data_IF_805173483327
#
_entry.id   IF_805173483327
#
_cell.length_a   1.000
_cell.length_b   1.000
_cell.length_c   1.000
_cell.angle_alpha   90.00
_cell.angle_beta   90.00
_cell.angle_gamma   90.00
#
_symmetry.space_group_name_H-M   'P 1'
#
loop_
_entity.id
_entity.type
_entity.pdbx_description
1 polymer ?
#
# COMPACT_ATOMS: atom_id res chain seq x y z
N UNK A 1 -5.32 -0.26 -25.94
CA UNK A 1 -6.40 0.50 -25.00
C UNK A 1 -4.50 0.23 -23.35
N UNK A 2 -4.09 0.85 -22.77
CA UNK A 2 -3.45 0.84 -22.19
C UNK A 2 -3.44 0.04 -20.69
N UNK A 3 -3.41 -1.00 -19.89
CA UNK A 3 -4.42 -1.51 -19.18
C UNK A 3 -3.85 -0.35 -17.59
N UNK A 4 -4.79 0.29 -16.67
CA UNK A 4 -4.48 0.99 -15.68
C UNK A 4 -3.81 -0.30 -14.83
N UNK A 5 -2.51 0.65 -14.63
CA UNK A 5 -1.19 -0.23 -13.84
C UNK A 5 -1.67 0.07 -12.30
N UNK A 6 -1.42 -0.56 -11.76
CA UNK A 6 -1.47 -0.83 -10.31
C UNK A 6 0.12 -0.22 -9.58
N UNK A 7 0.01 0.55 -8.51
CA UNK A 7 1.11 1.68 -8.35
C UNK A 7 1.54 1.47 -6.64
N UNK A 8 2.56 1.46 -6.22
CA UNK A 8 2.83 1.28 -4.75
C UNK A 8 3.42 2.56 -4.44
N UNK A 9 2.90 2.60 -2.95
CA UNK A 9 3.23 4.09 -2.56
C UNK A 9 4.08 3.63 -1.33
N UNK A 10 4.75 5.11 -0.52
CA UNK A 10 5.68 4.12 0.58
C UNK A 10 5.11 5.45 1.43
N UNK A 11 4.96 5.20 2.67
CA UNK A 11 4.68 6.02 3.95
C UNK A 11 5.29 5.98 4.75
N UNK A 12 5.89 7.22 5.19
CA UNK A 12 6.80 7.46 6.32
C UNK A 12 5.96 7.07 7.89
N UNK A 13 6.73 6.35 8.81
CA UNK A 13 5.88 6.59 10.00
C UNK A 13 5.74 7.93 10.81
N UNK A 14 6.77 8.63 10.04
CA UNK A 14 6.59 10.13 10.58
C UNK A 14 5.44 10.79 9.82
N UNK A 15 5.44 10.54 8.50
CA UNK A 15 3.85 10.80 8.04
C UNK A 15 2.38 10.20 8.82
N UNK A 16 2.51 9.16 9.24
CA UNK A 16 1.51 8.89 9.67
C UNK A 16 1.37 9.29 11.28
N UNK A 17 2.21 9.83 11.50
CA UNK A 17 2.52 10.05 13.35
C UNK A 17 1.72 11.26 13.33
N UNK A 18 1.63 12.50 11.90
CA UNK A 18 1.47 12.87 11.33
C UNK A 18 -0.35 13.86 10.98
N UNK A 19 -0.35 12.23 10.23
CA UNK A 19 -1.72 12.33 10.09
C UNK A 19 -2.43 11.67 11.43
N UNK A 20 -2.16 10.67 12.02
CA UNK A 20 -2.99 10.36 13.77
C UNK A 20 -3.00 11.44 14.12
N UNK A 21 -2.49 13.12 14.34
CA UNK A 21 -3.30 14.23 14.86
C UNK A 21 -3.44 14.86 14.02
N UNK A 22 -3.40 15.41 12.68
CA UNK A 22 -4.48 15.90 11.98
C UNK A 22 -5.58 15.05 11.85
N UNK A 23 -5.92 13.79 12.22
CA UNK A 23 -7.55 13.16 11.37
C UNK A 23 -7.85 12.80 13.26
N UNK A 24 -6.77 12.52 14.28
CA UNK A 24 -7.49 12.46 15.83
C UNK A 24 -7.38 11.28 15.71
N UNK A 25 -6.90 10.63 14.93
CA UNK A 25 -6.80 8.51 15.30
C UNK A 25 -6.50 8.12 16.61
N UNK A 26 -5.62 8.98 17.45
CA UNK A 26 -5.71 8.22 18.91
C UNK A 26 -4.23 7.90 18.91
N UNK A 27 -4.04 7.62 20.10
CA UNK A 27 -2.20 7.19 20.41
C UNK A 27 -1.55 5.62 19.50
N UNK A 28 -2.22 4.59 19.16
CA UNK A 28 -2.32 3.78 19.13
C UNK A 28 -3.31 3.25 17.58
N UNK A 29 -2.85 3.12 16.25
CA UNK A 29 -3.50 3.15 15.36
C UNK A 29 -3.05 1.91 14.45
N UNK A 30 -4.26 1.25 14.58
CA UNK A 30 -3.72 -0.12 14.06
C UNK A 30 -3.78 -0.44 12.05
N UNK A 31 -4.40 0.26 11.92
CA UNK A 31 -5.26 0.49 9.98
C UNK A 31 -5.67 1.96 10.27
N UNK A 32 -4.34 2.34 9.67
CA UNK A 32 -4.32 4.00 10.11
C UNK A 32 -5.00 4.49 8.13
N UNK A 33 -5.08 3.74 7.09
CA UNK A 33 -5.80 4.18 6.08
C UNK A 33 -7.06 4.32 6.48
N UNK A 34 -7.70 2.80 6.64
CA UNK A 34 -8.93 3.15 7.00
C UNK A 34 -9.70 3.65 8.13
N UNK A 35 -9.02 4.70 9.47
CA UNK A 35 -9.40 5.51 10.14
C UNK A 35 -9.27 6.92 9.24
N UNK A 36 -8.23 7.40 8.76
CA UNK A 36 -8.04 8.55 7.62
C UNK A 36 -9.34 8.48 6.96
N UNK A 37 -9.33 7.05 5.80
CA UNK A 37 -11.00 7.36 4.81
C UNK A 37 -12.15 7.67 5.45
N UNK A 38 -12.27 7.12 6.67
CA UNK A 38 -13.51 6.97 7.86
C UNK A 38 -13.78 8.58 8.22
N UNK A 39 -11.93 9.66 8.17
CA UNK A 39 -12.40 11.34 8.59
C UNK A 39 -13.00 12.00 7.36
N UNK A 40 -12.51 11.11 6.22
CA UNK A 40 -12.85 12.21 5.02
C UNK A 40 -14.33 11.91 4.53
N UNK A 41 -15.20 10.93 4.87
CA UNK A 41 -16.15 10.51 4.48
C UNK A 41 -16.11 9.33 3.04
N UNK A 42 -15.01 8.80 2.83
CA UNK A 42 -15.10 8.17 2.01
C UNK A 42 -15.89 6.88 2.18
N UNK A 43 -16.61 6.47 1.08
CA UNK A 43 -17.47 5.16 0.83
C UNK A 43 -16.52 4.34 0.52
N UNK A 44 -16.56 3.12 1.62
CA UNK A 44 -15.34 2.09 0.86
C UNK A 44 -16.38 0.50 1.56
N UNK A 45 -15.79 -0.78 1.57
CA UNK A 45 -15.92 -1.64 1.86
C UNK A 45 -14.16 -1.72 2.62
N UNK A 46 -14.78 -2.25 4.33
CA UNK A 46 -13.24 -2.73 4.37
C UNK A 46 -12.98 -4.13 3.86
N UNK A 47 -11.87 -4.43 3.69
CA UNK A 47 -11.38 -5.98 3.14
C UNK A 47 -10.71 -6.55 4.18
N UNK A 48 -10.53 -7.65 4.49
CA UNK A 48 -9.52 -8.71 5.33
C UNK A 48 -8.79 -9.39 4.49
N UNK A 49 -7.99 -9.99 5.14
CA UNK A 49 -7.13 -10.59 3.98
C UNK A 49 -7.43 -11.11 2.79
N UNK A 50 -8.29 -12.06 3.39
CA UNK A 50 -9.00 -13.35 2.26
C UNK A 50 -9.59 -12.58 1.54
N UNK A 51 -10.70 -11.98 1.88
CA UNK A 51 -11.61 -10.80 1.09
C UNK A 51 -10.54 -9.69 -0.43
N UNK A 52 -9.61 -9.28 0.10
CA UNK A 52 -8.39 -8.44 -0.21
C UNK A 52 -7.95 -9.47 -1.41
N UNK A 53 -7.76 -10.81 -1.10
CA UNK A 53 -6.91 -11.69 -1.92
C UNK A 53 -8.62 -12.39 -3.15
N UNK A 54 -9.10 -12.51 -2.65
CA UNK A 54 -10.49 -12.69 -3.35
C UNK A 54 -10.69 -11.48 -4.25
N UNK A 55 -11.19 -10.11 -4.02
CA UNK A 55 -11.20 -8.85 -4.92
C UNK A 55 -10.26 -8.80 -6.15
N UNK A 56 -8.57 -8.78 -5.58
CA UNK A 56 -7.78 -8.94 -6.63
C UNK A 56 -7.34 -10.34 -7.54
N UNK A 57 -7.98 -11.22 -7.22
CA UNK A 57 -8.70 -12.65 -8.18
C UNK A 57 -9.15 -11.81 -8.72
N UNK A 58 -10.49 -11.14 -9.07
CA UNK A 58 -11.96 -10.88 -9.10
C UNK A 58 -10.95 -9.94 -10.77
N UNK A 59 -10.35 -8.74 -9.96
CA UNK A 59 -9.97 -7.80 -10.62
C UNK A 59 -8.95 -8.09 -12.09
N UNK A 60 -8.08 -9.40 -11.94
CA UNK A 60 -7.00 -9.96 -12.60
C UNK A 60 -8.19 -11.05 -13.81
N UNK A 61 -9.35 -11.37 -13.11
CA UNK A 61 -10.30 -12.18 -14.42
C UNK A 61 -11.09 -11.37 -15.11
N UNK A 62 -11.46 -10.39 -14.28
CA UNK A 62 -12.37 -9.34 -15.02
C UNK A 62 -11.81 -8.73 -16.09
N UNK A 63 -9.79 -8.10 -16.21
CA UNK A 63 -9.95 -7.35 -17.13
C UNK A 63 -9.18 -8.22 -18.23
N UNK A 64 -9.15 -9.67 -18.15
CA UNK A 64 -9.24 -10.49 -19.57
C UNK A 64 -7.27 -10.64 -19.68
N UNK A 65 -6.86 -10.05 -18.63
CA UNK A 65 -5.15 -10.25 -18.62
C UNK A 65 -4.61 -11.18 -18.38
N UNK A 66 -4.19 -12.16 -19.17
CA UNK A 66 -3.80 -13.79 -19.43
C UNK A 66 -2.44 -13.65 -18.46
N UNK A 67 -1.56 -12.83 -18.31
CA UNK A 67 -0.06 -12.87 -17.31
C UNK A 67 -0.06 -11.38 -16.97
N UNK A 68 0.51 -10.14 -17.23
CA UNK A 68 0.86 -9.21 -16.48
C UNK A 68 0.54 -8.52 -15.15
N UNK A 69 -0.58 -8.22 -15.43
CA UNK A 69 -0.95 -7.08 -14.03
C UNK A 69 -1.93 -8.16 -13.13
N UNK A 70 -2.37 -9.14 -14.16
CA UNK A 70 -3.01 -10.48 -13.01
C UNK A 70 -1.76 -11.41 -12.28
N UNK A 71 -0.40 -11.42 -12.81
CA UNK A 71 0.64 -12.33 -11.82
C UNK A 71 0.99 -10.83 -11.26
N UNK A 72 0.87 -9.83 -11.26
CA UNK A 72 1.51 -8.72 -10.66
C UNK A 72 0.61 -8.70 -8.97
N UNK A 73 -0.89 -8.28 -9.56
CA UNK A 73 -2.32 -8.73 -8.28
C UNK A 73 -1.53 -9.68 -7.61
N UNK A 74 -1.76 -11.08 -8.29
CA UNK A 74 -1.87 -12.04 -8.01
C UNK A 74 -0.15 -12.72 -6.46
N UNK A 75 1.24 -12.35 -7.69
CA UNK A 75 2.53 -12.11 -6.42
C UNK A 75 1.91 -10.99 -5.78
N UNK A 76 1.50 -10.52 -5.24
CA UNK A 76 1.16 -8.69 -4.17
C UNK A 76 0.24 -9.85 -3.25
N UNK A 77 -0.58 -10.57 -3.84
CA UNK A 77 -1.54 -11.47 -3.13
C UNK A 77 -1.06 -12.26 -2.31
N UNK A 78 -0.41 -13.30 -2.76
CA UNK A 78 0.55 -14.25 -2.12
C UNK A 78 1.64 -13.82 -1.54
N UNK A 79 2.61 -12.92 -1.93
CA UNK A 79 3.24 -12.56 -1.09
C UNK A 79 3.17 -12.06 0.05
N UNK A 80 2.06 -11.37 0.29
CA UNK A 80 1.92 -10.76 1.52
C UNK A 80 0.32 -11.36 2.07
N UNK A 81 -0.10 -12.19 1.57
CA UNK A 81 -1.44 -12.93 2.31
C UNK A 81 -0.67 -14.01 2.48
N UNK A 82 -0.12 -15.11 2.06
CA UNK A 82 0.17 -16.48 2.42
C UNK A 82 0.12 -17.20 3.44
N UNK A 83 -0.43 -18.29 4.24
CA UNK A 83 -0.67 -18.28 5.51
C UNK A 83 1.20 -18.54 6.32
N UNK A 84 1.55 -18.52 7.36
CA UNK A 84 2.76 -18.37 8.14
C UNK A 84 3.76 -19.61 7.93
N UNK A 85 3.59 -20.77 7.68
CA UNK A 85 4.09 -21.82 8.09
C UNK A 85 4.99 -22.10 7.03
N UNK A 86 5.16 -21.52 5.95
CA UNK A 86 6.41 -21.19 4.75
C UNK A 86 7.23 -20.47 5.45
N UNK A 87 7.24 -19.30 5.93
CA UNK A 87 7.65 -17.96 5.88
C UNK A 87 8.39 -18.19 7.07
N UNK A 88 8.45 -18.96 8.20
CA UNK A 88 9.30 -18.92 9.35
C UNK A 88 10.75 -18.71 9.28
N UNK A 89 11.31 -18.74 8.29
CA UNK A 89 13.14 -18.99 8.80
C UNK A 89 13.61 -17.63 7.77
N UNK A 90 12.84 -16.76 7.45
CA UNK A 90 13.53 -15.70 6.28
C UNK A 90 12.80 -13.99 6.55
N UNK A 91 11.66 -14.02 6.83
CA UNK A 91 10.67 -13.17 6.18
C UNK A 91 9.79 -12.77 7.67
N UNK A 92 10.05 -11.72 8.83
CA UNK A 92 9.24 -11.36 8.73
C UNK A 92 9.21 -9.31 8.95
N UNK A 93 9.32 -9.10 7.64
CA UNK A 93 9.57 -7.62 7.24
C UNK A 93 8.38 -6.87 6.61
N UNK A 94 7.55 -7.38 6.04
CA UNK A 94 5.78 -6.77 6.05
C UNK A 94 4.60 -7.43 6.05
N UNK A 95 3.39 -6.73 6.81
CA UNK A 95 2.06 -7.62 7.33
C UNK A 95 1.54 -6.44 6.65
N UNK A 96 0.31 -7.27 6.24
CA UNK A 96 -0.64 -6.83 5.72
C UNK A 96 -1.91 -6.14 7.07
N UNK A 97 -2.13 -4.91 6.78
CA UNK A 97 -2.65 -4.23 8.02
C UNK A 97 -4.48 -4.32 7.48
N UNK A 98 -4.63 -3.35 6.07
CA UNK A 98 -5.95 -3.25 6.23
C UNK A 98 -5.98 -3.45 4.75
N UNK A 99 -7.59 -3.60 4.06
CA UNK A 99 -7.67 -3.47 2.82
C UNK A 99 -9.11 -2.37 2.36
N UNK A 100 -9.14 -1.83 1.15
CA UNK A 100 -10.41 -1.07 1.49
C UNK A 100 -10.69 -1.15 -0.04
N UNK A 101 -11.88 -1.17 -0.23
CA UNK A 101 -12.84 -1.02 -2.28
C UNK A 101 -13.57 -0.50 -1.83
N UNK A 102 -13.28 0.85 -2.98
CA UNK A 102 -14.21 1.04 -3.18
C UNK A 102 -14.91 0.43 -5.18
N UNK A 103 -16.01 1.57 -5.35
CA UNK A 103 -16.28 1.22 -6.96
C UNK A 103 -15.14 1.34 -7.74
N UNK A 104 -14.36 2.66 -7.81
CA UNK A 104 -13.42 2.68 -8.57
C UNK A 104 -12.00 1.68 -8.67
N UNK A 105 -11.62 1.57 -7.24
CA UNK A 105 -10.16 0.84 -6.92
C UNK A 105 -10.40 0.13 -5.70
N UNK A 106 -8.83 -0.04 -5.51
CA UNK A 106 -8.60 -0.79 -3.72
C UNK A 106 -7.40 -0.14 -3.54
N UNK A 107 -7.51 0.10 -2.08
CA UNK A 107 -5.96 0.17 -1.51
C UNK A 107 -5.10 -0.81 -0.64
N UNK A 108 -4.30 -1.43 -0.60
CA UNK A 108 -3.97 -2.35 0.59
C UNK A 108 -2.98 -1.31 1.06
N UNK A 109 -3.14 -2.02 2.43
CA UNK A 109 -2.29 -1.25 3.48
C UNK A 109 -1.72 -2.47 4.29
N UNK A 110 0.15 -2.12 3.90
CA UNK A 110 0.97 -3.17 4.33
C UNK A 110 1.95 -2.35 5.53
N UNK A 111 2.30 -2.86 6.46
CA UNK A 111 3.21 -2.41 7.55
C UNK A 111 4.83 -2.94 7.25
N UNK A 112 6.19 -2.45 6.51
CA UNK A 112 7.47 -2.93 6.22
C UNK A 112 8.29 -2.78 7.59
N UNK A 113 9.02 -3.57 8.39
CA UNK A 113 9.93 -3.22 9.07
C UNK A 113 10.96 -3.06 8.59
N UNK A 114 12.41 -2.76 9.08
CA UNK A 114 13.95 -2.65 8.88
C UNK A 114 14.11 -2.74 10.13
N UNK A 115 14.79 -3.82 10.88
CA UNK A 115 15.46 -3.79 11.51
C UNK A 115 16.70 -3.51 11.94
N UNK A 116 17.13 -2.74 12.74
CA UNK A 116 18.36 -1.58 12.68
C UNK A 116 19.52 -2.56 13.87
N UNK A 117 20.72 -3.06 13.83
CA UNK A 117 21.58 -3.64 14.95
C UNK A 117 21.79 -2.17 15.89
N UNK A 118 21.48 -2.48 17.29
CA UNK A 118 21.53 -1.39 18.43
C UNK A 118 20.78 -0.17 17.86
N UNK A 119 19.89 0.08 17.38
CA UNK A 119 18.73 1.01 16.99
C UNK A 119 17.34 0.96 17.04
N UNK A 120 16.74 1.43 17.17
CA UNK A 120 15.15 0.97 16.81
C UNK A 120 14.71 0.81 15.07
N UNK A 121 14.31 -0.03 15.08
CA UNK A 121 13.38 -0.59 13.59
C UNK A 121 13.01 0.66 13.41
N UNK A 122 13.48 0.66 11.66
CA UNK A 122 12.40 1.61 10.95
C UNK A 122 11.01 1.21 10.69
N UNK A 123 10.14 1.62 10.24
CA UNK A 123 8.62 1.20 10.28
C UNK A 123 8.35 2.03 8.93
N UNK A 124 7.51 1.23 7.83
CA UNK A 124 7.03 2.18 6.71
C UNK A 124 5.63 1.75 6.27
N UNK A 125 4.59 2.21 6.17
CA UNK A 125 3.30 1.61 5.50
C UNK A 125 4.13 1.81 4.14
N UNK A 126 3.37 0.71 3.66
CA UNK A 126 3.31 0.72 1.90
C UNK A 126 1.40 0.63 1.58
N UNK A 127 1.45 1.31 0.89
CA UNK A 127 0.18 1.51 0.09
C UNK A 127 0.07 0.96 -1.51
N UNK A 128 -0.48 0.23 -1.71
CA UNK A 128 -1.15 -0.42 -2.61
C UNK A 128 -1.99 -0.14 -3.29
N UNK A 129 -2.12 0.17 -4.91
CA UNK A 129 -3.18 1.03 -5.27
C UNK A 129 -3.52 0.20 -6.55
N UNK A 130 -4.74 -0.44 -6.53
CA UNK A 130 -4.80 -1.38 -7.69
C UNK A 130 -6.39 -0.52 -8.45
N UNK A 131 -6.06 0.18 -9.30
CA UNK A 131 -7.59 0.43 -10.11
C UNK A 131 -7.97 -0.30 -10.59
N UNK A 132 -9.35 -0.12 -10.88
CA UNK A 132 -10.08 -0.96 -11.69
C UNK A 132 -10.61 -0.48 -12.69
N UNK A 133 -10.70 0.93 -12.95
CA UNK A 133 -10.98 1.85 -14.56
C UNK A 133 -9.94 2.60 -14.50
N UNK A 134 -10.14 3.14 -15.64
CA UNK A 134 -9.22 4.01 -15.61
C UNK A 134 -10.01 5.91 -14.67
N UNK A 135 -10.70 5.47 -14.71
CA UNK A 135 -11.75 7.05 -13.57
C UNK A 135 -11.30 6.50 -12.11
N UNK A 136 -11.29 5.31 -11.93
CA UNK A 136 -10.29 4.68 -10.92
C UNK A 136 -9.26 5.12 -10.43
N UNK A 137 -8.81 5.07 -11.47
CA UNK A 137 -6.99 5.33 -10.75
C UNK A 137 -6.96 7.02 -10.68
N UNK A 138 -7.40 7.63 -11.60
CA UNK A 138 -8.18 9.14 -11.68
C UNK A 138 -8.26 9.66 -9.84
N UNK A 139 -9.59 8.91 -9.35
CA UNK A 139 -9.84 9.16 -8.47
C UNK A 139 -9.25 8.57 -7.09
N UNK A 140 -8.58 7.37 -7.09
CA UNK A 140 -7.28 6.92 -6.19
C UNK A 140 -6.10 7.81 -6.30
N UNK A 141 -6.07 8.61 -7.24
CA UNK A 141 -4.60 9.48 -6.51
C UNK A 141 -5.30 11.00 -6.68
N UNK A 142 -6.49 11.27 -6.47
CA UNK A 142 -7.02 12.34 -6.36
C UNK A 142 -7.27 12.31 -4.62
N UNK A 143 -8.13 10.96 -4.26
CA UNK A 143 -8.22 10.55 -2.75
C UNK A 143 -6.61 10.95 -2.02
N UNK A 144 -5.49 9.82 -2.23
CA UNK A 144 -4.03 9.81 -1.89
C UNK A 144 -3.77 11.46 -1.87
N UNK A 145 -4.01 12.19 -2.68
CA UNK A 145 -3.52 13.69 -2.79
C UNK A 145 -4.27 14.52 -1.72
N UNK A 146 -5.31 14.20 -1.46
CA UNK A 146 -5.71 14.82 -0.77
C UNK A 146 -5.61 14.80 0.77
N UNK A 147 -5.52 13.27 0.90
CA UNK A 147 -4.84 12.96 2.35
C UNK A 147 -3.52 13.73 2.70
N UNK A 148 -2.70 13.94 1.39
CA UNK A 148 -1.27 14.32 2.14
C UNK A 148 -1.46 15.65 2.13
N UNK A 149 -2.48 16.47 1.37
CA UNK A 149 -2.35 17.74 1.48
C UNK A 149 -2.99 18.37 2.95
N UNK A 150 -3.83 17.35 3.87
CA UNK A 150 -4.16 17.69 4.81
C UNK A 150 -3.58 17.26 6.04
N UNK A 151 -2.55 16.58 5.81
CA UNK A 151 -1.38 16.11 6.80
C UNK A 151 -0.91 17.13 6.68
N UNK A 152 -0.65 18.12 5.67
CA UNK A 152 0.55 19.04 5.57
C UNK A 152 2.52 18.29 5.73
N UNK A 153 2.67 16.86 4.99
CA UNK A 153 3.99 16.62 5.08
C UNK A 153 3.67 15.92 4.10
N UNK A 154 5.30 15.66 3.59
CA UNK A 154 5.87 14.95 2.65
C UNK A 154 5.33 13.37 3.10
N UNK A 155 4.68 12.43 2.51
CA UNK A 155 4.66 10.78 3.17
C UNK A 155 6.28 10.52 2.82
N UNK A 156 7.14 10.68 2.36
CA UNK A 156 7.97 10.28 2.78
C UNK A 156 9.53 11.13 1.75
N UNK A 157 10.66 11.45 2.51
CA UNK A 157 11.42 12.33 2.15
C UNK A 157 12.39 11.69 1.18
N UNK A 158 13.51 12.25 0.86
CA UNK A 158 14.67 11.79 0.35
C UNK A 158 15.48 11.17 1.35
N UNK A 159 15.57 11.11 1.75
CA UNK A 159 16.47 10.34 3.55
C UNK A 159 16.04 9.18 3.73
N UNK A 160 14.41 8.98 4.21
CA UNK A 160 13.43 8.50 3.99
C UNK A 160 13.50 7.14 3.05
N UNK A 161 13.29 7.93 2.07
CA UNK A 161 13.77 6.98 0.39
C UNK A 161 14.93 5.81 0.88
N UNK A 162 15.97 6.89 0.84
CA UNK A 162 17.44 6.04 0.98
C UNK A 162 17.49 4.87 1.81
N UNK A 163 16.88 5.24 3.17
CA UNK A 163 16.75 4.48 4.43
C UNK A 163 15.50 3.17 4.21
N UNK A 164 14.62 3.61 3.02
CA UNK A 164 13.72 2.55 3.07
C UNK A 164 14.36 1.34 1.58
N UNK A 165 15.73 1.80 0.93
CA UNK A 165 16.25 1.03 0.33
C UNK A 165 16.16 -0.73 0.01
N UNK A 166 16.47 -1.47 1.73
CA UNK A 166 16.77 -2.77 1.89
C UNK A 166 14.91 -3.27 1.69
N UNK A 167 14.12 -2.38 1.93
CA UNK A 167 12.46 -2.82 1.37
C UNK A 167 12.53 -2.96 -0.07
N UNK A 168 12.58 -2.07 -0.89
CA UNK A 168 12.44 -1.76 -2.20
C UNK A 168 13.49 -3.54 -3.25
N UNK A 169 14.81 -3.23 -2.35
CA UNK A 169 15.60 -4.09 -3.19
C UNK A 169 15.05 -5.93 -3.26
N UNK A 170 14.28 -5.80 -1.59
CA UNK A 170 13.49 -7.06 -1.71
C UNK A 170 12.24 -7.58 -2.09
N UNK A 171 11.63 -6.65 -2.04
CA UNK A 171 10.22 -6.45 -3.08
C UNK A 171 10.68 -6.32 -4.46
N UNK A 172 11.75 -5.65 -5.49
CA UNK A 172 11.66 -6.29 -6.58
C UNK A 172 12.45 -6.85 -7.55
N UNK A 173 12.42 -8.11 -6.42
CA UNK A 173 13.13 -9.02 -6.65
C UNK A 173 11.63 -10.30 -6.69
N UNK A 174 10.27 -9.90 -6.98
CA UNK A 174 9.35 -10.18 -6.36
C UNK A 174 7.94 -9.58 -6.86
N UNK A 175 8.50 -8.11 -6.89
CA UNK A 175 7.06 -7.80 -7.78
C UNK A 175 7.52 -6.81 -8.93
N UNK A 176 6.84 -6.60 -9.88
CA UNK A 176 7.01 -5.78 -10.74
C UNK A 176 6.26 -3.89 -11.22
N UNK A 177 5.65 -3.89 -9.94
CA UNK A 177 4.83 -2.73 -9.74
C UNK A 177 5.52 -1.41 -9.95
N UNK A 178 4.83 -0.54 -10.60
CA UNK A 178 5.07 1.03 -10.52
C UNK A 178 5.15 1.38 -8.94
N UNK A 179 6.27 2.20 -8.78
CA UNK A 179 6.62 2.88 -7.51
C UNK A 179 7.44 2.01 -6.41
N UNK A 180 7.77 0.78 -7.13
CA UNK A 180 8.81 0.08 -6.45
C UNK A 180 10.00 0.57 -6.08
N UNK A 181 10.98 0.99 -7.54
CA UNK A 181 12.00 1.25 -7.36
C UNK A 181 12.03 2.75 -7.41
N UNK A 182 11.27 3.81 -7.65
CA UNK A 182 10.65 4.96 -7.90
C UNK A 182 9.72 5.57 -7.05
N UNK A 183 10.27 6.49 -6.07
CA UNK A 183 9.12 7.92 -5.34
C UNK A 183 8.15 8.10 -6.11
N UNK A 184 7.39 7.66 -6.37
CA UNK A 184 5.88 8.38 -6.93
C UNK A 184 5.50 9.28 -6.44
N UNK A 185 5.44 9.58 -5.38
CA UNK A 185 4.70 10.76 -4.62
C UNK A 185 4.89 12.44 -5.38
N UNK A 186 6.09 12.31 -6.25
CA UNK A 186 6.87 13.06 -6.77
C UNK A 186 6.02 13.54 -7.74
N UNK A 187 5.46 12.18 -8.59
CA UNK A 187 5.04 11.88 -9.65
C UNK A 187 3.60 12.03 -9.78
N UNK A 188 2.61 12.08 -8.66
CA UNK A 188 1.40 11.73 -8.70
C UNK A 188 0.46 12.75 -8.78
#
# INVERSE_FOLDING_TARGET
MSGVEPFLLYVSKRFLDKASKSFKLGLIVRRPLVEILKKIDVDFKELDRDEARSALEGIAEAKGLTVTASQLVKSLALAFLLPTGLFYATLKKVYYRAGIETEGFIILEFLAEIPRALRASLFYDLWLVVPKTPEGAGDAKRLVKAVVEMVEAPPITAEEWREAEPIREKLAGRLDVKGLNENLWTSL
#
